data_IF_392354677442
#
_entry.id   IF_392354677442
#
_cell.length_a   1.000
_cell.length_b   1.000
_cell.length_c   1.000
_cell.angle_alpha   90.00
_cell.angle_beta   90.00
_cell.angle_gamma   90.00
#
_symmetry.space_group_name_H-M   'P 1'
#
loop_
_entity.id
_entity.type
_entity.pdbx_description
1 polymer ?
#
# COMPACT_ATOMS: atom_id res chain seq x y z
N UNK A 1 -24.43 -44.54 -39.73
CA UNK A 1 -24.82 -45.28 -38.36
C UNK A 1 -23.20 -44.58 -37.49
N UNK A 2 -22.58 -45.14 -37.76
CA UNK A 2 -21.29 -44.30 -37.41
C UNK A 2 -20.94 -42.76 -37.13
N UNK A 3 -21.00 -42.34 -38.15
CA UNK A 3 -21.53 -40.49 -38.20
C UNK A 3 -22.26 -40.43 -36.98
N UNK A 4 -23.42 -40.59 -36.75
CA UNK A 4 -24.52 -40.15 -35.94
C UNK A 4 -23.42 -40.31 -34.72
N UNK A 5 -23.22 -41.50 -34.36
CA UNK A 5 -22.53 -42.12 -32.76
C UNK A 5 -21.26 -40.69 -32.71
N UNK A 6 -20.76 -40.46 -33.51
CA UNK A 6 -19.34 -39.26 -33.63
C UNK A 6 -19.97 -37.83 -33.35
N UNK A 7 -20.93 -37.53 -33.50
CA UNK A 7 -21.53 -36.61 -33.89
C UNK A 7 -22.56 -36.40 -31.73
N UNK A 8 -22.94 -37.14 -31.98
CA UNK A 8 -23.70 -37.51 -30.32
C UNK A 8 -22.36 -37.46 -29.47
N UNK A 9 -21.45 -37.90 -29.56
CA UNK A 9 -20.46 -38.07 -28.66
C UNK A 9 -19.54 -36.54 -28.56
N UNK A 10 -19.60 -35.98 -29.57
CA UNK A 10 -19.23 -34.40 -29.88
C UNK A 10 -19.67 -33.39 -28.92
N UNK A 11 -20.87 -33.60 -29.11
CA UNK A 11 -22.37 -32.83 -28.53
C UNK A 11 -21.90 -32.98 -26.75
N UNK A 12 -22.23 -33.88 -26.69
CA UNK A 12 -22.21 -34.43 -25.05
C UNK A 12 -20.75 -33.92 -24.47
N UNK A 13 -19.74 -33.83 -25.55
CA UNK A 13 -18.19 -33.92 -25.21
C UNK A 13 -18.04 -32.05 -24.72
N UNK A 14 -18.88 -31.62 -26.02
CA UNK A 14 -18.63 -29.44 -25.57
C UNK A 14 -19.71 -29.79 -25.00
N UNK A 15 -21.05 -30.31 -24.44
CA UNK A 15 -21.66 -30.14 -22.85
C UNK A 15 -20.86 -29.96 -21.84
N UNK A 16 -20.42 -31.10 -21.96
CA UNK A 16 -19.73 -31.16 -20.15
C UNK A 16 -18.68 -29.95 -20.36
N UNK A 17 -17.68 -29.59 -21.61
CA UNK A 17 -16.74 -28.72 -21.53
C UNK A 17 -16.94 -27.32 -21.04
N UNK A 18 -18.54 -27.25 -21.56
CA UNK A 18 -19.25 -25.24 -21.41
C UNK A 18 -19.43 -25.65 -19.69
N UNK A 19 -20.19 -27.39 -19.34
CA UNK A 19 -20.19 -26.91 -17.70
C UNK A 19 -19.12 -26.48 -16.67
N UNK A 20 -18.05 -27.52 -17.78
CA UNK A 20 -16.38 -27.31 -16.52
C UNK A 20 -16.04 -25.89 -16.70
N UNK A 21 -16.07 -25.42 -18.03
CA UNK A 21 -16.02 -23.94 -17.93
C UNK A 21 -16.12 -22.80 -16.69
N UNK A 22 -18.20 -23.13 -17.06
CA UNK A 22 -18.78 -22.25 -16.21
C UNK A 22 -18.60 -22.12 -14.36
N UNK A 23 -18.15 -23.39 -13.86
CA UNK A 23 -17.89 -23.91 -12.44
C UNK A 23 -16.38 -23.12 -12.54
N UNK A 24 -15.67 -23.43 -13.29
CA UNK A 24 -14.07 -22.86 -13.00
C UNK A 24 -14.36 -21.35 -13.08
N UNK A 25 -15.39 -20.53 -13.58
CA UNK A 25 -15.48 -19.10 -13.61
C UNK A 25 -16.37 -19.28 -12.68
N UNK A 26 -16.70 -19.39 -11.84
CA UNK A 26 -17.55 -19.33 -10.76
C UNK A 26 -16.55 -19.74 -9.59
N UNK A 27 -16.15 -20.42 -9.22
CA UNK A 27 -14.72 -20.30 -8.01
C UNK A 27 -13.84 -19.63 -8.23
N UNK A 28 -12.99 -19.23 -9.87
CA UNK A 28 -12.58 -17.94 -9.83
C UNK A 28 -12.75 -16.54 -9.21
N UNK A 29 -14.88 -16.34 -9.42
CA UNK A 29 -14.90 -15.32 -8.92
C UNK A 29 -15.21 -15.18 -7.52
N UNK A 30 -15.17 -16.44 -6.52
CA UNK A 30 -15.71 -16.55 -4.93
C UNK A 30 -14.12 -15.74 -4.88
N UNK A 31 -13.39 -16.67 -4.70
CA UNK A 31 -11.57 -16.42 -4.37
C UNK A 31 -11.41 -15.11 -4.91
N UNK A 32 -11.52 -14.60 -5.71
CA UNK A 32 -11.13 -13.29 -6.16
C UNK A 32 -11.93 -12.19 -5.19
N UNK A 33 -12.94 -12.37 -4.62
CA UNK A 33 -13.89 -11.74 -3.93
C UNK A 33 -13.51 -11.54 -2.03
N UNK A 34 -12.72 -12.78 -1.69
CA UNK A 34 -11.76 -12.85 -0.67
C UNK A 34 -10.52 -12.21 -0.59
N UNK A 35 -9.72 -12.41 -2.26
CA UNK A 35 -8.47 -11.45 -2.45
C UNK A 35 -8.68 -10.13 -2.04
N UNK A 36 -10.18 -9.84 -2.54
CA UNK A 36 -10.19 -8.53 -2.61
C UNK A 36 -10.79 -7.63 -1.46
N UNK A 37 -11.19 -8.13 -0.36
CA UNK A 37 -11.77 -8.19 1.31
C UNK A 37 -10.15 -8.07 1.96
N UNK A 38 -9.40 -8.93 1.79
CA UNK A 38 -8.79 -8.52 2.21
C UNK A 38 -7.12 -7.65 2.03
N UNK A 39 -7.35 -7.31 0.40
CA UNK A 39 -6.69 -6.12 0.04
C UNK A 39 -7.06 -4.85 0.59
N UNK A 40 -8.64 -4.71 0.35
CA UNK A 40 -9.21 -3.53 0.80
C UNK A 40 -8.50 -3.23 2.32
N UNK A 41 -8.84 -4.12 3.40
CA UNK A 41 -8.44 -4.06 4.80
C UNK A 41 -6.98 -3.10 4.90
N UNK A 42 -6.19 -3.77 3.74
CA UNK A 42 -4.31 -3.70 3.85
C UNK A 42 -4.22 -2.44 3.08
N UNK A 43 -4.94 -2.20 2.51
CA UNK A 43 -5.17 -0.62 1.53
C UNK A 43 -5.76 0.31 2.63
N UNK A 44 -6.32 -0.05 3.53
CA UNK A 44 -7.08 1.36 4.58
C UNK A 44 -6.09 1.35 5.78
N UNK A 45 -5.20 0.23 5.99
CA UNK A 45 -4.20 0.09 7.24
C UNK A 45 -2.98 1.08 6.91
N UNK A 46 -2.59 1.09 5.28
CA UNK A 46 -1.31 1.82 4.68
C UNK A 46 -1.92 3.04 4.47
N UNK A 47 -2.80 3.26 4.46
CA UNK A 47 -3.68 4.76 4.07
C UNK A 47 -3.06 5.35 5.64
N UNK A 48 -3.61 4.88 6.93
CA UNK A 48 -3.95 5.46 8.63
C UNK A 48 -2.07 5.19 8.56
N UNK A 49 -1.39 4.52 8.34
CA UNK A 49 0.22 4.49 8.89
C UNK A 49 0.74 5.47 7.33
N UNK A 50 0.83 5.69 6.78
CA UNK A 50 1.14 6.93 6.15
C UNK A 50 0.40 8.13 6.64
N UNK A 51 -0.32 8.06 6.94
CA UNK A 51 -0.97 9.49 7.29
C UNK A 51 0.18 9.90 9.19
N UNK A 52 0.12 8.92 9.76
CA UNK A 52 0.39 8.83 11.20
C UNK A 52 2.11 9.08 10.74
N UNK A 53 2.83 8.45 9.75
CA UNK A 53 4.23 8.98 9.43
C UNK A 53 3.99 10.75 9.48
N UNK A 54 3.48 11.04 8.41
CA UNK A 54 3.21 12.71 8.03
C UNK A 54 2.94 13.22 9.38
N UNK A 55 2.20 12.51 10.34
CA UNK A 55 2.34 13.36 11.40
C UNK A 55 2.99 13.39 12.69
N UNK A 56 4.14 12.25 12.88
CA UNK A 56 5.19 12.27 13.34
C UNK A 56 6.49 13.27 12.70
N UNK A 57 6.58 13.10 11.60
CA UNK A 57 7.26 13.89 10.63
C UNK A 57 7.51 14.73 10.97
N UNK A 58 6.41 15.64 11.27
CA UNK A 58 6.07 17.03 11.26
C UNK A 58 6.61 17.36 13.15
N UNK A 59 5.63 16.44 13.78
CA UNK A 59 6.05 16.75 15.34
C UNK A 59 7.55 16.47 15.59
N UNK A 60 8.44 15.67 14.54
CA UNK A 60 10.01 15.90 15.35
C UNK A 60 10.80 16.44 14.39
N UNK A 61 10.49 17.55 12.92
CA UNK A 61 10.95 18.37 12.73
C UNK A 61 10.94 19.79 13.78
N UNK A 62 9.83 20.22 14.06
CA UNK A 62 9.39 20.89 14.98
C UNK A 62 10.23 21.46 16.64
N UNK A 63 10.23 20.19 17.11
CA UNK A 63 10.52 19.75 18.87
C UNK A 63 12.32 18.95 18.74
N UNK A 64 12.69 18.59 17.84
CA UNK A 64 13.90 17.91 17.77
C UNK A 64 15.58 18.48 17.81
N UNK A 65 15.37 19.24 16.64
CA UNK A 65 16.47 19.83 16.45
C UNK A 65 17.16 21.10 17.25
N UNK A 66 16.08 21.35 18.21
CA UNK A 66 16.42 22.57 19.28
C UNK A 66 17.19 22.34 20.57
N UNK A 67 16.55 21.07 20.97
CA UNK A 67 16.43 20.36 22.27
C UNK A 67 17.67 19.84 22.62
N UNK A 68 17.81 19.19 21.29
CA UNK A 68 19.02 18.18 21.15
C UNK A 68 20.34 19.03 20.60
N UNK A 69 19.76 19.79 20.28
CA UNK A 69 21.47 21.38 20.51
C UNK A 69 21.61 22.15 21.56
N UNK A 70 20.81 22.11 22.35
CA UNK A 70 20.93 22.76 23.39
C UNK A 70 21.53 22.01 25.22
N UNK A 71 20.49 20.62 24.63
CA UNK A 71 20.80 19.63 25.58
C UNK A 71 22.69 19.21 25.21
N UNK A 72 22.82 18.84 24.34
CA UNK A 72 23.68 17.67 23.98
C UNK A 72 25.63 18.36 23.75
N UNK A 73 25.18 19.80 23.34
CA UNK A 73 26.27 20.69 22.66
C UNK A 73 26.66 22.30 23.31
N UNK A 74 25.91 22.21 24.66
CA UNK A 74 26.01 23.62 25.11
C UNK A 74 25.35 24.91 24.75
N UNK A 75 24.96 24.85 23.23
CA UNK A 75 24.60 25.68 22.56
C UNK A 75 23.83 26.25 22.73
N UNK A 76 23.87 27.85 23.91
CA UNK A 76 22.99 28.89 23.93
C UNK A 76 22.80 29.63 22.73
N UNK A 77 21.64 29.86 22.16
CA UNK A 77 20.99 30.67 21.22
C UNK A 77 21.71 32.27 21.17
N UNK A 78 22.88 32.44 20.69
CA UNK A 78 23.56 34.08 20.76
C UNK A 78 22.29 34.95 20.62
N UNK A 79 22.45 35.99 21.50
CA UNK A 79 21.25 37.31 21.83
C UNK A 79 21.92 38.12 20.78
N UNK A 80 21.45 38.79 19.94
CA UNK A 80 21.64 39.86 19.20
C UNK A 80 22.55 40.74 19.01
N UNK A 81 23.27 40.81 20.74
CA UNK A 81 24.46 41.18 20.97
C UNK A 81 25.53 40.77 20.64
N UNK A 82 26.10 39.54 21.03
CA UNK A 82 26.72 38.59 20.41
C UNK A 82 27.58 38.44 19.18
N UNK A 83 26.43 38.81 17.94
CA UNK A 83 26.96 39.06 16.84
C UNK A 83 27.39 40.16 16.19
N UNK A 84 29.06 39.77 15.97
CA UNK A 84 30.07 41.22 15.30
C UNK A 84 30.15 40.53 14.10
N UNK A 85 29.22 41.82 13.44
CA UNK A 85 29.32 41.58 11.89
C UNK A 85 31.25 42.03 11.68
N UNK A 86 31.52 41.00 11.44
CA UNK A 86 33.26 41.58 10.67
C UNK A 86 32.63 42.02 9.16
N UNK A 87 32.86 43.68 9.31
CA UNK A 87 32.90 43.71 7.63
C UNK A 87 34.20 43.27 6.98
N UNK A 88 33.77 43.03 5.62
CA UNK A 88 35.10 42.56 5.08
C UNK A 88 36.22 43.41 4.65
N UNK A 89 37.74 43.37 4.88
CA UNK A 89 38.44 44.52 4.14
C UNK A 89 38.06 44.99 2.76
#
# INVERSE_FOLDING_TARGET
>A
MKSVIILGSLVIFLGIGAVQVAESRYHARQLMSEIRSIKSDTDKMRLEWSQLILESAMLTNENTVYQFAEGRLNMTLPRAQEVVYRQPN
#
